data_IF_177576068516
#
_entry.id   IF_177576068516
#
_cell.length_a   1.000
_cell.length_b   1.000
_cell.length_c   1.000
_cell.angle_alpha   90.00
_cell.angle_beta   90.00
_cell.angle_gamma   90.00
#
_symmetry.space_group_name_H-M   'P 1'
#
loop_
_entity.id
_entity.type
_entity.pdbx_description
1 polymer ?
#
# COMPACT_ATOMS: atom_id res chain seq x y z
N UNK A 1 -14.41 -9.17 -30.04
CA UNK A 1 -15.02 -8.18 -28.29
C UNK A 1 -14.39 -9.34 -27.20
N UNK A 2 -13.22 -8.85 -26.63
CA UNK A 2 -12.76 -9.16 -25.22
C UNK A 2 -14.08 -8.84 -24.18
N UNK A 3 -14.70 -9.80 -23.17
CA UNK A 3 -14.84 -10.05 -22.43
C UNK A 3 -14.18 -9.08 -21.31
N UNK A 4 -14.77 -7.57 -20.82
CA UNK A 4 -14.35 -6.82 -19.96
C UNK A 4 -14.83 -7.49 -18.59
N UNK A 5 -13.83 -8.79 -18.05
CA UNK A 5 -14.13 -8.74 -16.45
C UNK A 5 -14.24 -8.16 -15.75
N UNK A 6 -15.45 -7.81 -15.30
CA UNK A 6 -16.06 -6.68 -13.93
C UNK A 6 -14.80 -6.70 -13.16
N UNK A 7 -13.66 -7.60 -12.67
CA UNK A 7 -13.00 -7.92 -11.36
C UNK A 7 -11.80 -8.79 -12.25
N UNK A 8 -10.41 -7.57 -12.10
CA UNK A 8 -9.58 -8.25 -12.58
C UNK A 8 -8.83 -9.79 -11.31
N UNK A 9 -7.63 -10.07 -11.61
CA UNK A 9 -7.26 -11.48 -11.30
C UNK A 9 -6.86 -10.83 -9.74
N UNK A 10 -6.71 -9.72 -9.24
CA UNK A 10 -5.89 -9.18 -8.29
C UNK A 10 -7.01 -9.07 -7.45
N UNK A 11 -7.81 -8.22 -7.69
CA UNK A 11 -9.26 -7.95 -6.90
C UNK A 11 -9.75 -9.49 -6.53
N UNK A 12 -10.04 -10.75 -7.34
CA UNK A 12 -10.82 -12.03 -7.32
C UNK A 12 -9.71 -12.77 -6.26
N UNK A 13 -8.11 -12.38 -6.01
CA UNK A 13 -7.38 -13.47 -5.28
C UNK A 13 -7.45 -12.36 -3.68
N UNK A 14 -7.33 -11.31 -3.79
CA UNK A 14 -7.62 -10.36 -2.67
C UNK A 14 -8.93 -11.04 -1.54
N UNK A 15 -10.50 -11.22 -2.84
CA UNK A 15 -11.58 -11.33 -2.34
C UNK A 15 -11.57 -12.95 -1.62
N UNK A 16 -10.99 -13.63 -2.01
CA UNK A 16 -11.26 -14.91 -1.70
C UNK A 16 -10.23 -15.35 -0.54
N UNK A 17 -9.10 -14.41 -0.49
CA UNK A 17 -8.35 -14.62 0.58
C UNK A 17 -9.30 -13.78 1.96
N UNK A 18 -10.29 -12.74 1.56
CA UNK A 18 -10.50 -11.96 3.04
C UNK A 18 -12.10 -13.04 2.98
N UNK A 19 -12.66 -13.69 2.03
CA UNK A 19 -13.71 -14.75 2.57
C UNK A 19 -13.07 -15.89 3.31
N UNK A 20 -12.31 -15.90 3.28
CA UNK A 20 -11.72 -17.07 4.03
C UNK A 20 -10.84 -16.60 5.51
N UNK A 21 -10.70 -15.31 5.95
CA UNK A 21 -10.42 -14.73 6.85
C UNK A 21 -11.94 -13.89 7.86
N UNK A 22 -12.95 -14.19 7.51
CA UNK A 22 -14.28 -13.49 8.09
C UNK A 22 -14.35 -14.03 9.10
N UNK A 23 -14.05 -13.61 10.30
CA UNK A 23 -14.08 -13.64 11.50
C UNK A 23 -13.01 -14.41 11.80
N UNK A 24 -12.38 -13.97 13.48
CA UNK A 24 -11.90 -12.51 14.26
C UNK A 24 -11.55 -11.16 13.36
N UNK A 25 -11.60 -10.44 13.23
CA UNK A 25 -11.02 -8.97 12.92
C UNK A 25 -11.36 -7.67 13.26
N UNK A 26 -12.18 -7.64 13.96
CA UNK A 26 -12.35 -6.20 14.70
C UNK A 26 -11.98 -5.15 15.68
N UNK A 27 -10.81 -6.60 16.10
CA UNK A 27 -10.35 -5.94 17.18
C UNK A 27 -8.57 -5.49 16.80
N UNK A 28 -8.29 -6.14 15.61
CA UNK A 28 -7.27 -5.80 14.46
C UNK A 28 -7.28 -4.66 13.96
N UNK A 29 -8.71 -4.59 13.32
CA UNK A 29 -9.01 -2.90 13.41
C UNK A 29 -8.91 -1.91 13.88
N UNK A 30 -9.53 -2.10 15.24
CA UNK A 30 -9.04 -1.04 16.13
C UNK A 30 -7.76 -0.59 16.45
N UNK A 31 -7.09 -1.88 16.47
CA UNK A 31 -5.51 -1.73 16.80
C UNK A 31 -5.11 -0.63 15.08
N UNK A 32 -5.40 -1.14 14.38
CA UNK A 32 -4.58 -1.23 13.14
C UNK A 32 -4.93 0.53 13.08
N UNK A 33 -6.16 1.10 13.32
CA UNK A 33 -6.72 2.65 13.69
C UNK A 33 -5.82 3.11 14.46
N UNK A 34 -5.87 3.01 15.62
CA UNK A 34 -4.69 3.45 16.65
C UNK A 34 -3.21 3.60 16.16
N UNK A 35 -2.82 2.91 15.60
CA UNK A 35 -1.65 2.77 15.18
C UNK A 35 -1.47 3.64 13.78
N UNK A 36 -2.34 3.45 13.26
CA UNK A 36 -1.98 4.44 11.43
C UNK A 36 -1.67 5.77 12.33
N UNK A 37 -2.31 6.41 13.21
CA UNK A 37 -3.09 8.04 13.35
C UNK A 37 -1.79 8.53 14.05
N UNK A 38 -0.40 7.11 14.57
CA UNK A 38 0.70 7.88 15.11
C UNK A 38 1.74 8.24 14.16
N UNK A 39 2.66 9.24 14.84
CA UNK A 39 4.00 9.51 13.89
C UNK A 39 4.59 8.56 14.12
N UNK A 40 4.77 8.07 15.46
CA UNK A 40 5.59 7.11 15.58
C UNK A 40 6.14 5.87 14.97
N UNK A 41 7.77 5.93 14.30
CA UNK A 41 7.15 4.72 12.88
C UNK A 41 7.06 3.39 13.62
N UNK A 42 7.13 3.11 14.40
CA UNK A 42 6.90 1.62 14.90
C UNK A 42 5.69 0.92 14.60
N UNK A 43 4.45 2.24 15.44
CA UNK A 43 3.22 1.78 15.19
C UNK A 43 2.63 2.04 14.35
N UNK A 44 2.95 3.22 13.13
CA UNK A 44 2.89 2.84 12.24
C UNK A 44 3.20 2.05 10.88
N UNK A 45 4.65 1.51 11.26
CA UNK A 45 4.70 -0.13 10.80
C UNK A 45 3.14 -1.14 11.03
N UNK A 46 3.15 -1.52 12.35
CA UNK A 46 2.53 -2.09 13.02
C UNK A 46 0.93 -2.16 12.26
N UNK A 47 0.49 -1.07 12.20
CA UNK A 47 -0.75 -0.48 11.58
C UNK A 47 -0.57 -0.79 9.86
N UNK A 48 0.76 -0.57 9.23
CA UNK A 48 0.42 -1.05 7.62
C UNK A 48 0.55 -2.75 7.34
N UNK A 49 0.73 -3.21 8.53
CA UNK A 49 0.88 -4.77 8.65
C UNK A 49 -1.32 -5.53 8.62
N UNK A 50 -1.39 -4.95 9.57
CA UNK A 50 -2.57 -5.23 10.04
C UNK A 50 -3.45 -4.79 8.41
N UNK A 51 -3.35 -3.53 8.02
CA UNK A 51 -3.87 -3.05 6.70
C UNK A 51 -3.82 -3.68 5.46
N UNK A 52 -2.28 -4.72 5.07
CA UNK A 52 -2.10 -5.16 4.03
C UNK A 52 -2.84 -6.55 4.40
N UNK A 53 -3.02 -7.03 5.79
CA UNK A 53 -3.74 -8.12 5.98
C UNK A 53 -5.16 -8.13 5.74
N UNK A 54 -5.97 -6.91 6.11
CA UNK A 54 -6.98 -6.74 6.32
C UNK A 54 -7.51 -6.36 4.39
N UNK A 55 -6.86 -5.94 3.72
CA UNK A 55 -6.82 -5.67 2.13
C UNK A 55 -6.90 -6.90 1.35
N UNK A 56 -6.35 -7.82 2.12
CA UNK A 56 -6.51 -9.34 1.54
C UNK A 56 -5.20 -9.77 0.91
N UNK A 57 -4.08 -9.24 1.34
CA UNK A 57 -2.57 -9.70 0.95
C UNK A 57 -2.60 -11.37 1.54
N UNK A 58 -1.65 -12.30 0.69
CA UNK A 58 -1.66 -13.47 1.29
C UNK A 58 -0.20 -13.96 2.34
N UNK A 59 0.18 -12.86 2.41
CA UNK A 59 1.30 -12.64 3.16
C UNK A 59 1.82 -11.47 3.94
N UNK A 60 1.86 -10.84 4.76
CA UNK A 60 2.08 -9.47 5.00
C UNK A 60 3.51 -9.37 6.06
N UNK A 61 4.14 -8.73 6.20
CA UNK A 61 6.02 -8.66 6.48
C UNK A 61 6.28 -7.60 6.72
N UNK A 62 7.22 -7.06 7.80
CA UNK A 62 7.94 -5.79 7.24
C UNK A 62 9.45 -6.32 8.91
N UNK A 63 9.98 -5.90 8.45
CA UNK A 63 11.59 -5.68 9.51
C UNK A 63 11.43 -6.51 11.17
N UNK A 64 10.43 -5.48 11.58
CA UNK A 64 10.60 -5.30 13.16
C UNK A 64 12.16 -4.53 13.65
N UNK A 65 12.07 -3.50 12.66
CA UNK A 65 13.45 -2.84 12.92
C UNK A 65 14.46 -3.15 12.40
N UNK A 66 14.69 -3.95 11.25
CA UNK A 66 16.06 -4.03 10.68
C UNK A 66 16.36 -2.71 9.50
N UNK A 67 17.23 -2.13 9.36
CA UNK A 67 17.98 -1.04 9.31
C UNK A 67 17.16 -0.60 7.63
N UNK A 68 17.48 -1.98 6.87
CA UNK A 68 17.10 -1.71 5.19
C UNK A 68 16.08 -2.19 4.92
N UNK A 69 14.99 -2.81 5.88
CA UNK A 69 13.66 -3.35 5.17
C UNK A 69 12.67 -2.73 5.08
N UNK A 70 11.19 -2.94 4.56
CA UNK A 70 10.07 -2.16 4.28
C UNK A 70 9.58 -2.32 5.66
N UNK A 71 8.69 -1.02 6.04
CA UNK A 71 7.96 -0.79 6.99
C UNK A 71 6.82 -2.15 6.84
N UNK A 72 5.93 -1.97 5.36
CA UNK A 72 5.51 -3.45 5.32
C UNK A 72 5.54 -3.83 4.02
N UNK A 73 5.27 -4.72 3.55
CA UNK A 73 5.52 -5.78 2.01
C UNK A 73 4.16 -6.49 2.16
N UNK A 74 3.29 -6.18 1.35
CA UNK A 74 2.04 -6.80 0.83
C UNK A 74 2.22 -7.53 -0.24
N UNK A 75 2.32 -9.11 0.17
CA UNK A 75 2.30 -10.10 -1.32
C UNK A 75 0.69 -10.37 -1.47
N UNK A 76 0.49 -10.24 -3.22
CA UNK A 76 -0.49 -11.02 -3.83
C UNK A 76 0.16 -12.06 -5.08
N UNK A 77 0.20 -13.18 -4.26
CA UNK A 77 0.96 -13.94 -5.54
C UNK A 77 0.72 -13.95 -7.17
N UNK A 78 1.89 -13.83 -8.15
CA UNK A 78 1.46 -13.77 -9.01
C UNK A 78 0.66 -12.56 -10.03
N UNK A 79 0.46 -11.50 -8.30
CA UNK A 79 -0.23 -10.34 -9.39
C UNK A 79 0.28 -9.48 -8.90
N UNK A 80 0.43 -9.58 -7.49
CA UNK A 80 1.11 -7.61 -7.22
C UNK A 80 2.12 -7.43 -5.77
N UNK A 81 3.30 -7.06 -5.83
CA UNK A 81 3.73 -6.82 -4.55
C UNK A 81 3.48 -5.08 -4.44
N UNK A 82 3.31 -5.03 -2.91
CA UNK A 82 3.64 -3.87 -2.27
C UNK A 82 4.01 -3.10 -1.65
N UNK A 83 5.54 -2.56 -2.08
CA UNK A 83 6.49 -2.06 -0.60
C UNK A 83 5.69 -1.09 0.07
N UNK A 84 5.25 -0.66 1.39
CA UNK A 84 5.08 0.57 2.24
C UNK A 84 6.86 1.04 2.56
N UNK A 85 7.41 2.30 2.44
CA UNK A 85 8.47 2.76 3.25
C UNK A 85 7.50 3.82 4.28
N UNK A 86 7.84 3.95 5.50
CA UNK A 86 7.22 4.94 6.26
C UNK A 86 8.34 6.18 6.07
N UNK A 87 8.37 7.21 6.40
CA UNK A 87 8.42 8.14 7.48
C UNK A 87 7.54 9.17 7.79
N UNK A 88 7.05 8.31 8.84
CA UNK A 88 5.92 9.31 9.26
C UNK A 88 6.02 10.41 10.12
N UNK A 89 7.75 10.13 10.42
CA UNK A 89 8.36 11.45 11.63
C UNK A 89 9.24 12.79 10.93
N UNK A 90 9.04 12.40 9.41
CA UNK A 90 9.68 13.19 8.86
C UNK A 90 8.89 14.71 8.94
N UNK A 91 9.85 15.91 9.09
CA UNK A 91 9.47 16.85 9.02
C UNK A 91 8.49 17.52 8.02
N UNK A 92 7.19 17.81 7.81
CA UNK A 92 6.51 18.15 6.30
C UNK A 92 7.03 19.11 5.45
N UNK A 93 7.28 20.39 6.30
CA UNK A 93 7.90 20.99 5.38
C UNK A 93 9.48 20.87 4.46
N UNK A 94 10.08 19.92 4.92
CA UNK A 94 11.38 19.37 4.31
C UNK A 94 10.79 18.54 3.20
N UNK A 95 11.62 18.70 2.19
CA UNK A 95 11.88 17.93 1.22
C UNK A 95 12.23 16.12 1.36
N UNK A 96 11.54 15.30 0.30
CA UNK A 96 12.70 14.00 0.41
C UNK A 96 13.84 13.89 -0.05
N UNK A 97 14.78 13.23 1.22
CA UNK A 97 15.95 13.67 0.69
C UNK A 97 16.52 11.94 -0.37
N UNK A 98 17.78 12.80 -0.90
CA UNK A 98 18.67 11.53 -1.55
C UNK A 98 18.72 10.06 -0.83
N UNK A 99 18.67 9.73 0.15
CA UNK A 99 18.87 9.17 1.37
C UNK A 99 17.72 8.03 0.78
N UNK A 100 16.10 8.53 1.73
CA UNK A 100 15.10 8.35 1.63
C UNK A 100 14.84 7.64 0.39
N UNK A 101 14.99 8.48 -1.05
CA UNK A 101 14.48 7.99 -2.01
C UNK A 101 15.34 6.61 -3.01
N UNK A 102 16.56 6.98 -2.33
CA UNK A 102 17.25 5.58 -2.58
C UNK A 102 16.69 4.60 -2.09
N UNK A 103 16.16 4.52 -0.71
CA UNK A 103 16.06 3.60 0.46
C UNK A 103 14.65 3.05 -0.18
N UNK A 104 13.94 3.83 -0.49
CA UNK A 104 12.49 3.29 -0.54
C UNK A 104 12.62 2.50 -2.40
N UNK A 105 13.71 2.90 -3.26
CA UNK A 105 13.65 2.59 -4.78
C UNK A 105 14.23 1.15 -4.14
N UNK A 106 15.13 0.80 -3.31
CA UNK A 106 15.80 -0.58 -3.25
C UNK A 106 14.50 -1.85 -2.50
N UNK A 107 13.67 -1.36 -2.00
CA UNK A 107 12.76 -2.18 -1.53
C UNK A 107 12.59 -3.22 -2.20
N UNK A 108 11.60 -2.94 -3.30
CA UNK A 108 11.39 -4.23 -4.03
C UNK A 108 12.08 -4.83 -4.63
N UNK A 109 13.76 -5.20 -4.52
CA UNK A 109 15.06 -5.67 -5.29
C UNK A 109 14.88 -6.80 -4.12
N UNK A 110 14.80 -5.43 -2.36
CA UNK A 110 15.72 -6.55 -1.06
C UNK A 110 13.86 -7.93 -1.17
N UNK A 111 12.90 -7.51 -0.99
CA UNK A 111 11.89 -8.07 -1.11
C UNK A 111 12.35 -9.91 -1.83
N UNK A 112 12.73 -9.35 -3.52
CA UNK A 112 12.82 -10.08 -4.26
C UNK A 112 13.76 -10.85 -4.02
N UNK A 113 15.10 -10.56 -3.69
CA UNK A 113 15.77 -11.47 -2.81
C UNK A 113 15.94 -12.02 -2.05
N UNK A 114 15.27 -11.96 -0.99
CA UNK A 114 14.42 -12.96 0.52
C UNK A 114 13.53 -13.55 -0.08
N UNK A 115 12.79 -13.67 -1.31
CA UNK A 115 11.93 -14.24 -1.49
C UNK A 115 12.30 -15.54 -3.18
N UNK A 116 13.36 -14.57 -3.46
CA UNK A 116 13.91 -15.64 -4.33
C UNK A 116 12.86 -15.68 -5.55
N UNK A 117 12.24 -14.60 -5.80
CA UNK A 117 11.41 -14.76 -7.14
C UNK A 117 11.47 -13.01 -7.43
N UNK A 118 10.67 -12.61 -8.87
CA UNK A 118 10.58 -11.50 -9.14
C UNK A 118 9.58 -10.81 -8.75
N UNK A 119 9.52 -9.50 -8.87
CA UNK A 119 7.95 -8.84 -8.24
C UNK A 119 7.36 -8.98 -9.91
N UNK A 120 5.98 -9.17 -9.87
CA UNK A 120 5.18 -8.86 -10.32
C UNK A 120 5.30 -8.04 -11.10
N UNK A 121 4.68 -7.49 -12.70
CA UNK A 121 4.41 -6.30 -12.98
C UNK A 121 3.47 -5.29 -12.32
N UNK A 122 3.47 -4.00 -12.18
CA UNK A 122 2.69 -3.26 -11.59
C UNK A 122 3.34 -3.26 -10.29
N UNK A 123 3.93 -4.06 -9.80
CA UNK A 123 4.41 -3.55 -8.17
C UNK A 123 5.18 -2.39 -7.90
N UNK A 124 5.02 -2.21 -7.09
CA UNK A 124 5.75 -0.42 -6.07
C UNK A 124 6.31 -0.73 -5.12
N UNK A 125 6.79 0.56 -4.56
CA UNK A 125 6.61 1.24 -3.28
C UNK A 125 5.76 2.48 -2.99
N UNK A 126 5.65 2.34 -1.53
CA UNK A 126 4.37 3.63 -1.43
C UNK A 126 5.28 4.45 -0.22
N UNK A 127 6.09 5.18 -0.54
CA UNK A 127 6.65 5.86 0.44
C UNK A 127 5.43 7.47 1.50
N UNK A 128 5.26 6.60 2.03
CA UNK A 128 4.41 7.21 3.19
C UNK A 128 5.43 8.34 3.91
N UNK A 129 5.03 9.67 4.06
CA UNK A 129 5.35 10.50 4.47
C UNK A 129 4.70 11.94 4.42
N UNK A 130 4.64 12.71 5.34
CA UNK A 130 4.01 14.25 5.46
C UNK A 130 4.51 15.20 4.24
N UNK A 131 5.55 14.75 3.40
CA UNK A 131 7.06 15.44 2.74
C UNK A 131 5.75 15.66 1.64
N UNK A 132 5.91 16.61 0.91
CA UNK A 132 4.71 17.08 -0.28
C UNK A 132 6.12 17.48 -1.21
N UNK A 133 7.35 17.17 -1.20
CA UNK A 133 8.53 18.11 -2.25
C UNK A 133 9.32 16.77 -2.50
N UNK A 134 10.26 16.83 -3.28
CA UNK A 134 11.40 15.92 -3.85
C UNK A 134 12.60 16.97 -4.17
N UNK A 135 13.82 16.58 -3.81
CA UNK A 135 14.88 17.52 -3.28
C UNK A 135 15.52 16.68 -5.09
N UNK A 136 15.81 17.98 -5.66
CA UNK A 136 16.33 17.37 -7.49
C UNK A 136 16.98 16.42 -7.37
N UNK A 137 18.59 16.31 -6.36
CA UNK A 137 19.01 14.86 -6.57
C UNK A 137 18.49 13.49 -6.06
N UNK A 138 17.69 13.74 -5.01
CA UNK A 138 16.57 12.79 -5.06
C UNK A 138 15.86 12.12 -6.44
N UNK A 139 15.15 13.23 -6.80
CA UNK A 139 14.65 13.01 -8.41
C UNK A 139 15.07 12.69 -9.38
N UNK A 140 16.27 12.36 -9.46
CA UNK A 140 17.42 12.14 -10.17
C UNK A 140 17.78 10.60 -10.04
N UNK A 141 17.78 10.23 -9.11
CA UNK A 141 17.88 8.51 -8.69
C UNK A 141 16.88 7.99 -8.40
N UNK A 142 15.31 8.55 -8.49
CA UNK A 142 14.28 7.40 -7.56
C UNK A 142 13.60 6.50 -8.75
N UNK A 143 13.65 5.52 -8.53
CA UNK A 143 13.22 4.67 -9.92
C UNK A 143 11.84 4.71 -9.79
N UNK A 144 11.00 4.66 -11.06
CA UNK A 144 9.98 4.39 -11.54
C UNK A 144 8.69 4.24 -10.74
N UNK A 145 9.06 3.09 -10.15
CA UNK A 145 7.85 2.52 -9.28
C UNK A 145 7.71 2.66 -7.91
N UNK A 146 8.61 3.77 -7.55
CA UNK A 146 8.45 4.68 -6.19
C UNK A 146 7.28 5.97 -6.66
N UNK A 147 6.19 5.58 -5.26
CA UNK A 147 5.09 6.41 -5.61
C UNK A 147 4.99 7.52 -3.80
N UNK A 148 4.93 8.71 -4.13
CA UNK A 148 4.18 9.64 -3.38
C UNK A 148 3.24 9.05 -2.36
N UNK A 149 2.94 9.15 -1.45
CA UNK A 149 1.81 8.40 -0.61
C UNK A 149 1.57 9.17 0.47
N UNK A 150 0.38 10.12 0.56
CA UNK A 150 0.31 11.30 2.09
C UNK A 150 -0.05 10.39 2.98
N UNK A 151 0.48 10.56 4.58
CA UNK A 151 0.22 9.52 5.71
C UNK A 151 -1.05 9.28 5.93
N UNK A 152 -1.95 9.45 5.42
CA UNK A 152 -3.26 9.80 5.78
C UNK A 152 -3.78 8.53 4.77
N UNK A 153 -3.75 8.11 3.74
CA UNK A 153 -3.88 7.65 2.93
C UNK A 153 -4.21 5.44 2.76
N UNK A 154 -3.57 5.59 3.93
CA UNK A 154 -3.36 4.34 4.94
C UNK A 154 -4.41 4.32 5.95
N UNK A 155 -5.12 5.17 6.63
CA UNK A 155 -6.54 5.39 7.88
C UNK A 155 -7.56 5.43 6.37
N UNK A 156 -7.24 6.00 5.42
CA UNK A 156 -8.42 6.35 4.52
C UNK A 156 -8.82 4.44 3.99
N UNK A 157 -7.71 4.40 3.47
CA UNK A 157 -8.12 2.55 2.89
C UNK A 157 -8.42 1.53 4.09
N UNK A 158 -7.75 1.98 5.34
CA UNK A 158 -8.76 0.80 6.32
C UNK A 158 -10.02 1.07 6.90
N UNK A 159 -10.70 2.51 6.57
CA UNK A 159 -11.99 3.54 7.19
C UNK A 159 -12.56 2.93 5.71
N UNK A 160 -12.31 2.69 4.67
CA UNK A 160 -13.32 2.14 3.17
C UNK A 160 -13.20 0.32 3.67
N UNK A 161 -12.39 -0.64 4.04
CA UNK A 161 -11.95 -1.32 4.51
C UNK A 161 -12.90 -2.00 5.47
N UNK A 162 -13.10 -1.11 6.81
CA UNK A 162 -13.55 -1.39 8.30
C UNK A 162 -15.49 -1.46 7.84
N UNK A 163 -15.52 -0.39 6.53
CA UNK A 163 -17.07 -0.56 6.17
C UNK A 163 -17.28 -2.32 5.09
N UNK A 164 -16.00 -2.26 4.48
CA UNK A 164 -16.48 -3.77 3.78
C UNK A 164 -16.80 -4.63 4.48
N UNK A 165 -15.86 -4.89 5.71
CA UNK A 165 -15.48 -6.21 6.41
C UNK A 165 -16.63 -5.77 7.34
N UNK A 166 -16.96 -5.07 7.58
CA UNK A 166 -18.79 -5.18 8.23
C UNK A 166 -19.86 -5.10 7.54
N UNK A 167 -19.90 -4.82 6.37
CA UNK A 167 -21.17 -5.16 5.27
C UNK A 167 -20.97 -6.92 5.03
N UNK A 168 -19.63 -7.48 4.65
CA UNK A 168 -19.36 -8.77 4.51
C UNK A 168 -19.66 -9.43 5.89
N UNK A 169 -19.40 -9.03 7.11
CA UNK A 169 -20.20 -10.01 8.30
C UNK A 169 -20.95 -9.72 8.75
N UNK A 170 -21.80 -8.82 8.20
CA UNK A 170 -23.33 -9.10 8.42
C UNK A 170 -24.23 -10.00 7.19
N UNK A 171 -23.56 -10.00 6.47
CA UNK A 171 -23.91 -11.32 5.68
C UNK A 171 -23.59 -13.08 6.13
N UNK A 172 -23.35 -12.65 7.18
CA UNK A 172 -22.66 -14.01 7.42
C UNK A 172 -21.45 -15.04 7.29
N UNK A 173 -20.71 -16.00 8.27
CA UNK A 173 -19.78 -16.87 8.08
C UNK A 173 -19.63 -17.31 6.16
N UNK A 174 -20.84 -17.62 5.75
CA UNK A 174 -20.88 -18.08 4.18
C UNK A 174 -20.85 -17.34 3.47
N UNK A 175 -20.16 -15.77 3.70
CA UNK A 175 -19.78 -14.99 2.45
C UNK A 175 -18.99 -15.66 1.71
N UNK A 176 -18.56 -15.32 0.50
CA UNK A 176 -18.37 -16.36 -0.98
C UNK A 176 -17.55 -15.34 -1.50
N UNK A 177 -16.47 -15.36 -2.30
CA UNK A 177 -15.51 -14.53 -3.03
C UNK A 177 -16.64 -13.93 -4.26
N UNK A 178 -17.97 -13.68 -4.58
CA UNK A 178 -18.70 -12.51 -4.90
C UNK A 178 -19.54 -11.65 -4.18
N UNK A 179 -19.94 -12.35 -3.08
CA UNK A 179 -20.18 -11.37 -1.96
C UNK A 179 -19.08 -10.55 -1.28
N UNK A 180 -17.91 -10.76 -1.16
CA UNK A 180 -16.90 -9.90 -0.53
C UNK A 180 -16.41 -8.90 -2.01
N UNK A 181 -16.37 -9.38 -3.12
CA UNK A 181 -16.26 -8.52 -3.97
C UNK A 181 -17.34 -7.18 -4.32
N UNK A 182 -18.40 -7.86 -3.92
CA UNK A 182 -19.73 -6.68 -3.60
C UNK A 182 -19.74 -5.70 -2.94
N UNK A 183 -18.91 -5.80 -1.66
CA UNK A 183 -18.68 -5.25 -0.49
C UNK A 183 -17.27 -4.30 -0.77
N UNK A 184 -16.15 -4.69 -1.35
CA UNK A 184 -15.12 -4.08 -1.61
C UNK A 184 -15.57 -2.71 -2.85
N UNK A 185 -16.61 -3.26 -3.49
CA UNK A 185 -16.58 -2.73 -4.97
C UNK A 185 -17.70 -1.33 -4.54
N UNK A 186 -18.36 -1.31 -3.31
CA UNK A 186 -19.45 -0.48 -2.57
C UNK A 186 -18.66 0.40 -2.11
N UNK A 187 -17.65 -0.08 -0.90
CA UNK A 187 -16.35 0.76 -0.17
C UNK A 187 -15.79 1.30 -1.15
N UNK A 188 -15.74 1.18 -2.75
CA UNK A 188 -14.16 1.68 -3.79
C UNK A 188 -12.92 1.23 -2.77
N UNK A 189 -13.04 0.03 -2.42
CA UNK A 189 -11.29 -0.63 -1.85
C UNK A 189 -11.05 -1.97 -2.26
N UNK A 190 -11.52 -2.07 -3.57
CA UNK A 190 -10.15 -3.24 -4.56
C UNK A 190 -9.56 -2.63 -4.62
N UNK A 191 -8.48 -3.89 -4.53
CA UNK A 191 -7.36 -3.34 -4.91
C UNK A 191 -6.88 -2.93 -6.43
N UNK A 192 -7.48 -3.07 -7.32
CA UNK A 192 -7.22 -2.29 -8.65
C UNK A 192 -7.61 -0.87 -8.60
N UNK A 193 -8.48 -0.93 -7.34
CA UNK A 193 -8.80 0.55 -6.97
C UNK A 193 -8.31 1.26 -5.94
N UNK A 194 -7.79 1.22 -4.99
CA UNK A 194 -6.98 1.71 -4.17
C UNK A 194 -5.80 1.24 -4.72
N UNK A 195 -5.23 0.19 -5.57
CA UNK A 195 -3.65 0.81 -6.44
C UNK A 195 -3.59 1.65 -6.91
N UNK A 196 -4.63 2.08 -8.06
CA UNK A 196 -5.08 3.27 -8.51
C UNK A 196 -4.38 5.00 -7.90
N UNK A 197 -4.92 4.75 -6.65
CA UNK A 197 -5.01 6.12 -5.50
C UNK A 197 -3.61 5.72 -5.25
N UNK A 198 -2.72 5.12 -5.23
CA UNK A 198 -1.58 5.15 -4.24
C UNK A 198 -0.61 5.00 -5.39
N UNK A 199 -0.54 5.04 -6.59
CA UNK A 199 0.26 5.02 -7.43
C UNK A 199 0.11 6.30 -8.41
N UNK A 200 -0.82 7.21 -8.06
CA UNK A 200 -1.55 8.45 -8.77
C UNK A 200 -0.06 9.91 -8.83
N UNK A 201 1.02 9.45 -8.19
CA UNK A 201 2.12 10.38 -8.12
C UNK A 201 3.20 9.68 -8.10
N UNK A 202 4.18 9.26 -9.64
CA UNK A 202 5.72 9.20 -9.00
C UNK A 202 6.48 10.22 -8.22
N UNK A 203 6.92 9.33 -7.63
CA UNK A 203 7.76 10.54 -6.66
C UNK A 203 9.08 10.98 -7.58
N UNK A 204 9.52 10.56 -8.55
CA UNK A 204 10.75 10.90 -9.74
C UNK A 204 10.16 11.96 -10.84
N UNK A 205 8.53 12.34 -10.90
CA UNK A 205 8.18 13.51 -11.59
C UNK A 205 7.55 14.73 -10.87
N UNK A 206 7.78 14.87 -9.50
CA UNK A 206 7.25 15.31 -8.86
C UNK A 206 7.88 16.79 -8.75
N UNK A 207 7.27 17.96 -9.15
CA UNK A 207 7.43 19.46 -9.69
C UNK A 207 8.46 19.17 -11.03
N UNK A 208 8.24 18.52 -12.07
CA UNK A 208 9.00 18.35 -13.19
C UNK A 208 8.07 19.72 -13.99
N UNK A 209 6.67 19.49 -13.94
CA UNK A 209 5.71 20.87 -14.69
C UNK A 209 6.69 21.89 -14.53
N UNK A 210 7.39 22.14 -14.01
CA UNK A 210 7.71 23.86 -13.45
C UNK A 210 9.20 24.17 -14.52
N UNK A 211 9.65 23.58 -15.13
CA UNK A 211 11.11 23.99 -15.95
C UNK A 211 10.62 24.09 -17.60
N UNK A 212 9.93 25.21 -17.47
CA UNK A 212 10.33 25.82 -18.77
C UNK A 212 11.64 26.24 -18.76
N UNK A 213 12.30 25.73 -19.80
CA UNK A 213 13.67 25.89 -20.06
C UNK A 213 14.12 27.36 -20.75
N UNK A 214 14.14 28.43 -19.66
CA UNK A 214 14.82 29.20 -19.71
C UNK A 214 15.91 29.58 -20.85
N UNK A 215 15.55 29.25 -22.37
CA UNK A 215 16.45 30.16 -23.25
C UNK A 215 17.41 30.88 -22.95
#
# INVERSE_FOLDING_TARGET
MGVTLRYDDLDRLAAQTIAQRITPWKEALTAANADLAQTRWKNYEIGLKTLGWLAGATEVYGSGGAQAAPASAWIFPGQLWVAWQAKSAAEPDSSVSTHDARHASSQLRLIAEKRGEQPPVGSFTALATPQSTISHAARAICQDHVYLVPLHAAVDLLTALERAWTQASSRGSAIDEAGVLATLTAEQCLPSQWMRRLTSQRLNTLGADGVEEAQ
#
